data_IF_926545864143
#
_entry.id   IF_926545864143
#
_cell.length_a   1.000
_cell.length_b   1.000
_cell.length_c   1.000
_cell.angle_alpha   90.00
_cell.angle_beta   90.00
_cell.angle_gamma   90.00
#
_symmetry.space_group_name_H-M   'P 1'
#
loop_
_entity.id
_entity.type
_entity.pdbx_description
1 polymer ?
#
# COMPACT_ATOMS: atom_id res chain seq x y z
N UNK A 1 38.47 -46.96 3.43
CA UNK A 1 38.93 -47.73 2.09
C UNK A 1 38.31 -48.79 1.80
N UNK A 2 37.94 -48.92 0.75
CA UNK A 2 37.01 -48.19 -0.48
C UNK A 2 36.52 -49.43 -1.54
N UNK A 3 35.31 -48.53 -1.98
CA UNK A 3 34.75 -48.41 -3.37
C UNK A 3 34.52 -49.68 -3.42
N UNK A 4 33.15 -50.63 -3.85
CA UNK A 4 33.09 -51.29 -5.44
C UNK A 4 32.86 -50.18 -6.28
N UNK A 5 33.10 -50.43 -7.56
CA UNK A 5 32.75 -50.18 -9.18
C UNK A 5 31.86 -50.95 -9.35
N UNK A 6 30.54 -50.40 -10.20
CA UNK A 6 30.11 -50.86 -11.51
C UNK A 6 29.79 -49.97 -12.65
N UNK A 7 30.49 -50.80 -13.65
CA UNK A 7 30.22 -49.28 -14.71
C UNK A 7 29.15 -49.79 -15.72
N UNK A 8 28.55 -48.49 -15.76
CA UNK A 8 26.91 -48.81 -16.88
C UNK A 8 27.62 -47.72 -17.92
N UNK A 9 27.74 -48.48 -19.67
CA UNK A 9 27.79 -47.81 -20.16
C UNK A 9 26.81 -46.52 -21.07
N UNK A 10 27.61 -45.74 -21.50
CA UNK A 10 26.67 -44.23 -21.62
C UNK A 10 26.14 -44.58 -23.24
N UNK A 11 24.98 -44.41 -23.49
CA UNK A 11 24.44 -44.33 -24.68
C UNK A 11 23.90 -42.59 -24.97
N UNK A 12 24.79 -42.36 -25.83
CA UNK A 12 24.58 -40.97 -26.08
C UNK A 12 23.39 -40.30 -27.09
N UNK A 13 22.57 -40.31 -27.02
CA UNK A 13 21.39 -39.44 -27.57
C UNK A 13 21.56 -37.91 -28.15
N UNK A 14 21.88 -37.93 -29.54
CA UNK A 14 22.20 -36.92 -29.88
C UNK A 14 20.98 -36.16 -30.04
N UNK A 15 20.10 -34.99 -29.75
CA UNK A 15 19.40 -34.42 -29.94
C UNK A 15 19.45 -32.93 -30.69
N UNK A 16 19.46 -33.29 -32.31
CA UNK A 16 19.36 -32.06 -32.68
C UNK A 16 18.02 -31.16 -33.23
N UNK A 17 17.56 -30.23 -32.85
CA UNK A 17 16.56 -29.30 -32.48
C UNK A 17 16.62 -28.43 -33.95
N UNK A 18 16.52 -29.11 -34.68
CA UNK A 18 16.16 -28.07 -36.74
C UNK A 18 15.43 -27.44 -36.06
N UNK A 19 14.39 -26.11 -35.26
CA UNK A 19 13.36 -25.52 -35.46
C UNK A 19 13.65 -24.64 -35.98
N UNK A 20 13.39 -24.72 -36.99
CA UNK A 20 12.75 -23.73 -38.46
C UNK A 20 11.87 -24.26 -39.19
N UNK A 21 10.24 -24.36 -38.65
CA UNK A 21 9.57 -24.57 -39.36
C UNK A 21 8.48 -23.89 -38.46
N UNK A 22 7.26 -23.45 -39.49
CA UNK A 22 5.74 -22.86 -38.71
C UNK A 22 5.08 -24.09 -38.30
N UNK A 23 4.37 -24.03 -36.94
CA UNK A 23 4.04 -25.45 -36.71
C UNK A 23 2.87 -26.40 -37.25
N UNK A 24 2.42 -26.17 -38.25
CA UNK A 24 1.54 -26.66 -39.29
C UNK A 24 1.59 -27.89 -40.00
N UNK A 25 2.53 -29.07 -39.90
CA UNK A 25 2.97 -29.78 -40.76
C UNK A 25 3.38 -31.07 -40.06
N UNK A 26 2.99 -31.37 -38.85
CA UNK A 26 3.45 -32.73 -37.47
C UNK A 26 2.54 -33.47 -38.09
N UNK A 27 3.37 -34.51 -39.05
CA UNK A 27 1.95 -35.60 -38.67
C UNK A 27 2.06 -36.51 -38.17
N UNK A 28 1.20 -36.90 -36.77
CA UNK A 28 1.54 -37.57 -35.59
C UNK A 28 1.18 -38.99 -36.24
N UNK A 29 1.70 -40.24 -36.67
CA UNK A 29 1.07 -41.41 -36.30
C UNK A 29 1.04 -41.87 -35.13
N UNK A 30 -0.04 -42.94 -34.90
CA UNK A 30 -0.44 -43.33 -34.17
C UNK A 30 0.36 -44.70 -33.43
N UNK A 31 1.21 -44.63 -32.67
CA UNK A 31 2.15 -46.12 -32.51
C UNK A 31 1.21 -46.66 -30.69
N UNK A 32 0.37 -47.69 -31.71
CA UNK A 32 -0.70 -48.70 -30.19
C UNK A 32 0.57 -49.17 -29.63
N UNK A 33 0.42 -49.11 -28.23
CA UNK A 33 1.51 -49.88 -27.05
C UNK A 33 1.23 -51.13 -26.92
N UNK A 34 2.51 -51.90 -26.84
CA UNK A 34 2.67 -53.37 -26.73
C UNK A 34 2.79 -53.98 -25.67
N UNK A 35 1.89 -53.19 -24.49
CA UNK A 35 1.67 -53.99 -23.50
C UNK A 35 0.46 -53.36 -22.28
N UNK A 36 0.10 -53.57 -22.20
CA UNK A 36 -1.30 -53.10 -20.98
C UNK A 36 -0.14 -52.42 -19.52
N UNK A 37 0.52 -53.20 -19.18
CA UNK A 37 1.05 -52.32 -18.27
C UNK A 37 2.25 -51.02 -18.62
N UNK A 38 2.29 -50.68 -19.92
CA UNK A 38 3.11 -49.92 -21.03
C UNK A 38 1.78 -48.99 -21.25
N UNK A 39 0.47 -49.16 -21.52
CA UNK A 39 -0.25 -48.19 -21.11
C UNK A 39 -0.70 -47.74 -19.92
N UNK A 40 -0.56 -48.66 -18.90
CA UNK A 40 -0.84 -47.97 -17.49
C UNK A 40 0.31 -46.90 -17.56
N UNK A 41 1.62 -47.09 -17.77
CA UNK A 41 2.98 -46.65 -17.53
C UNK A 41 2.60 -44.88 -18.72
N UNK A 42 1.93 -44.90 -19.68
CA UNK A 42 1.69 -43.80 -20.15
C UNK A 42 0.72 -42.57 -19.84
N UNK A 43 -0.22 -43.51 -19.55
CA UNK A 43 -1.59 -42.86 -18.67
C UNK A 43 -1.41 -42.49 -17.62
N UNK A 44 -0.36 -43.17 -16.63
CA UNK A 44 0.11 -42.55 -15.52
C UNK A 44 0.93 -41.29 -15.56
N UNK A 45 1.96 -41.62 -16.37
CA UNK A 45 2.68 -40.30 -16.65
C UNK A 45 2.06 -39.04 -17.72
N UNK A 46 1.08 -39.34 -18.34
CA UNK A 46 0.12 -38.57 -18.98
C UNK A 46 -0.54 -37.43 -17.79
N UNK A 47 -0.98 -38.41 -16.96
CA UNK A 47 -1.95 -37.57 -15.44
C UNK A 47 -0.58 -37.05 -14.52
N UNK A 48 0.13 -37.54 -14.53
CA UNK A 48 1.27 -36.28 -13.74
C UNK A 48 2.11 -35.35 -14.65
N UNK A 49 1.22 -35.29 -16.16
CA UNK A 49 1.97 -34.23 -17.13
C UNK A 49 0.47 -33.37 -17.02
N UNK A 50 -0.70 -33.83 -16.69
CA UNK A 50 -1.52 -33.11 -16.78
C UNK A 50 -2.46 -32.34 -15.52
N UNK A 51 -1.39 -32.64 -14.00
CA UNK A 51 -1.35 -31.43 -12.86
C UNK A 51 -1.01 -30.06 -13.00
N UNK A 52 -0.48 -29.87 -13.77
CA UNK A 52 -0.64 -28.45 -15.09
C UNK A 52 -1.36 -28.32 -16.34
N UNK A 53 -2.56 -28.50 -16.00
CA UNK A 53 -3.15 -28.03 -16.65
C UNK A 53 -3.70 -26.52 -16.45
N UNK A 54 -2.92 -25.31 -16.58
CA UNK A 54 -4.24 -24.23 -16.47
C UNK A 54 -5.04 -24.30 -17.17
N UNK A 55 -6.31 -24.20 -16.49
CA UNK A 55 -7.53 -24.40 -17.58
C UNK A 55 -7.46 -22.71 -18.64
N UNK A 56 -7.75 -23.25 -19.39
CA UNK A 56 -7.84 -22.34 -20.57
C UNK A 56 -8.91 -20.71 -20.25
N UNK A 57 -9.31 -20.58 -19.11
CA UNK A 57 -9.67 -19.35 -18.10
C UNK A 57 -8.97 -18.79 -17.22
N UNK A 58 -7.93 -19.79 -16.68
CA UNK A 58 -6.96 -19.03 -15.77
C UNK A 58 -5.99 -18.30 -16.63
N UNK A 59 -5.64 -19.00 -17.83
CA UNK A 59 -4.77 -18.49 -19.19
C UNK A 59 -5.25 -17.19 -19.34
N UNK A 60 -6.38 -16.92 -19.55
CA UNK A 60 -6.74 -15.74 -20.11
C UNK A 60 -7.07 -14.76 -19.13
N UNK A 61 -7.15 -15.23 -17.92
CA UNK A 61 -7.22 -14.49 -16.48
C UNK A 61 -5.89 -13.78 -16.90
N UNK A 62 -4.52 -15.12 -16.33
CA UNK A 62 -3.54 -14.66 -16.67
C UNK A 62 -2.96 -13.74 -17.37
N UNK A 63 -3.58 -13.86 -18.68
CA UNK A 63 -3.01 -12.39 -19.91
C UNK A 63 -3.95 -11.42 -19.91
N UNK A 64 -5.24 -11.05 -19.11
CA UNK A 64 -5.50 -10.01 -18.76
C UNK A 64 -5.04 -9.32 -17.70
N UNK A 65 -4.53 -10.28 -16.89
CA UNK A 65 -3.82 -9.46 -15.89
C UNK A 65 -2.32 -9.58 -16.34
N UNK A 66 -1.54 -9.74 -16.98
CA UNK A 66 -0.13 -9.33 -18.19
C UNK A 66 -0.95 -7.64 -18.49
N UNK A 67 -2.12 -7.92 -19.35
CA UNK A 67 -1.85 -6.68 -19.90
C UNK A 67 -2.46 -5.32 -19.58
N UNK A 68 -2.59 -5.53 -18.02
CA UNK A 68 -3.09 -4.51 -17.02
C UNK A 68 -1.64 -3.91 -16.80
N UNK A 69 -0.76 -5.12 -16.45
CA UNK A 69 0.43 -4.65 -15.89
C UNK A 69 1.40 -3.96 -16.63
N UNK A 70 1.24 -4.24 -17.89
CA UNK A 70 1.65 -3.58 -19.39
C UNK A 70 1.41 -2.57 -19.60
N UNK A 71 0.09 -1.81 -19.19
CA UNK A 71 -0.35 -0.63 -19.61
C UNK A 71 -0.05 0.46 -18.33
N UNK A 72 -0.09 -0.21 -17.17
CA UNK A 72 0.82 0.65 -16.39
C UNK A 72 1.83 0.68 -16.21
N UNK A 73 2.57 -0.11 -16.74
CA UNK A 73 4.37 0.01 -17.14
C UNK A 73 4.44 1.44 -17.61
N UNK A 74 3.29 1.27 -18.83
CA UNK A 74 3.38 2.77 -20.22
C UNK A 74 3.23 3.52 -19.44
N UNK A 75 2.38 3.88 -18.60
CA UNK A 75 1.60 5.54 -18.08
C UNK A 75 2.86 5.76 -16.96
N UNK A 76 3.55 4.90 -17.00
CA UNK A 76 4.74 5.12 -15.68
C UNK A 76 5.92 5.46 -16.12
N UNK A 77 5.92 5.08 -17.71
CA UNK A 77 6.95 5.10 -18.33
C UNK A 77 6.77 6.68 -19.14
N UNK A 78 5.46 7.05 -19.34
CA UNK A 78 5.03 8.14 -20.12
C UNK A 78 5.46 9.29 -18.86
N UNK A 79 4.76 9.14 -17.63
CA UNK A 79 5.22 9.70 -16.43
C UNK A 79 7.26 10.17 -16.32
N UNK A 80 7.72 8.83 -16.51
CA UNK A 80 9.23 8.81 -16.02
C UNK A 80 9.72 9.66 -17.55
N UNK A 81 9.27 9.71 -18.61
CA UNK A 81 9.73 10.62 -19.86
C UNK A 81 9.04 12.31 -20.01
N UNK A 82 8.15 12.02 -19.29
CA UNK A 82 7.23 13.57 -18.52
C UNK A 82 8.70 14.32 -17.76
N UNK A 83 9.24 13.49 -16.79
CA UNK A 83 9.83 14.11 -15.69
C UNK A 83 11.21 14.46 -16.45
N UNK A 84 11.69 13.84 -17.51
CA UNK A 84 13.06 13.54 -18.28
C UNK A 84 13.58 14.80 -19.08
N UNK A 85 12.35 14.80 -19.71
CA UNK A 85 12.30 16.05 -21.17
C UNK A 85 12.08 17.02 -20.81
N UNK A 86 12.40 17.83 -19.27
CA UNK A 86 13.08 19.03 -18.67
C UNK A 86 11.48 20.17 -19.93
N UNK A 87 10.67 19.75 -19.87
CA UNK A 87 9.66 20.46 -20.62
C UNK A 87 9.64 21.34 -18.71
N UNK A 88 10.16 22.64 -18.86
CA UNK A 88 9.93 23.45 -17.46
C UNK A 88 9.02 23.55 -17.30
N UNK A 89 8.73 23.05 -16.58
CA UNK A 89 7.62 23.47 -15.30
C UNK A 89 8.47 25.20 -15.01
N UNK A 90 8.25 25.79 -15.76
CA UNK A 90 8.88 27.37 -15.43
C UNK A 90 8.56 27.29 -13.99
N UNK A 91 9.73 26.68 -12.99
CA UNK A 91 9.83 27.35 -11.45
C UNK A 91 9.95 28.78 -11.12
N UNK A 92 8.42 29.41 -11.67
CA UNK A 92 8.87 30.92 -11.14
C UNK A 92 9.82 31.01 -9.64
N UNK A 93 9.92 32.30 -9.38
CA UNK A 93 10.51 32.46 -7.48
C UNK A 93 9.36 31.96 -6.77
N UNK A 94 8.27 31.89 -7.57
CA UNK A 94 7.24 31.47 -6.70
C UNK A 94 6.53 30.27 -6.34
N UNK A 95 7.12 29.26 -6.77
CA UNK A 95 7.25 28.04 -6.89
C UNK A 95 7.72 27.07 -6.19
N UNK A 96 9.16 27.71 -6.17
CA UNK A 96 10.70 27.66 -5.71
C UNK A 96 9.94 27.77 -4.27
N UNK A 97 9.66 29.14 -3.60
CA UNK A 97 8.48 29.55 -2.19
C UNK A 97 8.16 28.66 -1.58
N UNK A 98 7.00 28.08 -2.59
CA UNK A 98 6.13 26.85 -1.93
C UNK A 98 6.59 26.06 -1.80
N UNK A 99 7.48 25.49 -2.60
CA UNK A 99 8.54 24.33 -2.30
C UNK A 99 8.90 24.14 -1.00
N UNK A 100 9.68 25.11 -1.41
CA UNK A 100 10.79 25.15 0.35
C UNK A 100 9.91 25.58 1.78
N UNK A 101 8.42 26.29 1.52
CA UNK A 101 7.51 25.90 2.46
C UNK A 101 6.76 24.71 2.76
N UNK A 102 6.76 23.72 2.09
CA UNK A 102 6.06 22.33 2.17
C UNK A 102 7.36 21.38 2.88
N UNK A 103 8.85 21.82 2.40
CA UNK A 103 9.76 21.35 2.95
C UNK A 103 10.27 21.46 4.41
N UNK A 104 9.86 22.76 4.66
CA UNK A 104 9.97 23.15 6.32
C UNK A 104 8.53 22.44 7.44
N UNK A 105 7.51 22.69 6.89
CA UNK A 105 6.87 21.98 7.67
C UNK A 105 7.15 20.48 7.65
N UNK A 106 7.60 19.65 6.32
CA UNK A 106 7.68 18.19 6.92
C UNK A 106 9.19 18.06 7.79
N UNK A 107 9.76 19.34 7.61
CA UNK A 107 11.13 19.15 8.51
C UNK A 107 10.61 19.21 10.21
N UNK A 108 10.05 20.21 9.89
CA UNK A 108 9.03 20.54 11.74
C UNK A 108 8.60 19.23 12.04
N UNK A 109 7.75 18.90 11.05
CA UNK A 109 7.15 17.34 11.82
C UNK A 109 8.15 16.01 11.80
N UNK A 110 9.33 16.51 11.27
CA UNK A 110 9.95 14.95 11.14
C UNK A 110 11.23 15.29 12.92
N UNK A 111 11.16 16.88 12.64
CA UNK A 111 12.24 17.06 14.54
C UNK A 111 10.76 16.88 15.13
N UNK A 112 9.78 16.48 15.52
CA UNK A 112 8.53 16.97 15.92
C UNK A 112 8.04 18.07 16.51
N UNK A 113 8.37 19.00 16.63
CA UNK A 113 8.10 20.31 16.69
C UNK A 113 6.76 20.64 16.01
N UNK A 114 5.82 19.89 14.98
CA UNK A 114 4.87 19.74 14.70
C UNK A 114 4.29 18.44 14.78
N UNK A 115 3.09 18.22 15.12
CA UNK A 115 2.16 17.11 14.87
C UNK A 115 1.54 17.04 13.63
N UNK A 116 1.38 15.90 13.26
CA UNK A 116 0.32 15.59 12.11
C UNK A 116 -0.93 14.67 12.90
N UNK A 117 -2.13 15.77 12.95
CA UNK A 117 -3.06 15.06 13.39
C UNK A 117 -4.11 14.43 12.09
N UNK A 118 -4.49 13.27 12.59
CA UNK A 118 -5.07 12.39 12.44
C UNK A 118 -6.39 12.59 11.75
N UNK A 119 -6.52 11.84 10.26
CA UNK A 119 -7.76 12.29 9.37
C UNK A 119 -9.34 12.19 10.01
N UNK A 120 -9.18 11.23 11.36
CA UNK A 120 -10.04 11.33 11.65
C UNK A 120 -10.82 11.85 12.93
N UNK A 121 -9.57 12.61 13.43
CA UNK A 121 -9.93 13.77 14.30
C UNK A 121 -10.50 14.78 13.62
N UNK A 122 -10.20 15.30 12.37
CA UNK A 122 -10.72 16.28 11.44
C UNK A 122 -12.43 16.14 11.06
N UNK A 123 -12.26 14.74 10.54
CA UNK A 123 -14.19 14.78 10.13
C UNK A 123 -14.77 15.16 11.36
N UNK A 124 -14.44 14.48 13.10
CA UNK A 124 -14.42 14.55 14.18
C UNK A 124 -15.09 16.19 13.91
N UNK A 125 -14.27 17.04 14.32
CA UNK A 125 -14.61 18.50 14.15
C UNK A 125 -15.40 18.65 12.80
N UNK A 126 -15.34 18.03 11.99
CA UNK A 126 -16.46 18.76 10.48
C UNK A 126 -18.09 18.43 10.82
N UNK A 127 -18.35 17.31 11.56
CA UNK A 127 -19.46 17.18 11.58
C UNK A 127 -20.06 18.12 13.23
N UNK A 128 -19.09 18.57 13.90
CA UNK A 128 -19.70 19.60 14.88
C UNK A 128 -19.22 18.93 16.21
N UNK A 129 -18.48 17.97 16.55
CA UNK A 129 -18.28 17.23 17.84
C UNK A 129 -17.46 18.62 18.54
N UNK A 130 -17.79 18.65 19.74
CA UNK A 130 -16.41 19.68 20.88
C UNK A 130 -15.40 19.22 20.53
N UNK A 131 -14.57 20.59 19.80
CA UNK A 131 -12.98 20.32 19.59
C UNK A 131 -12.36 20.07 20.96
N UNK A 132 -12.52 20.37 22.26
CA UNK A 132 -12.22 20.00 23.58
C UNK A 132 -12.24 18.65 23.48
N UNK A 133 -13.15 17.90 23.07
CA UNK A 133 -13.64 16.60 23.89
C UNK A 133 -12.57 15.66 22.72
N UNK A 134 -12.37 16.32 21.41
CA UNK A 134 -11.95 15.40 19.97
C UNK A 134 -10.21 15.47 20.54
N UNK A 135 -9.93 16.64 20.88
CA UNK A 135 -8.20 16.67 21.30
C UNK A 135 -8.05 15.92 22.45
N UNK A 136 -8.92 15.89 23.56
CA UNK A 136 -8.93 15.32 24.76
C UNK A 136 -8.87 13.88 24.46
N UNK A 137 -9.55 13.43 23.83
CA UNK A 137 -9.63 12.05 23.49
C UNK A 137 -8.24 11.81 22.85
N UNK A 138 -7.60 12.20 22.00
CA UNK A 138 -6.60 11.95 20.79
C UNK A 138 -5.42 12.16 22.23
N UNK A 139 -5.27 13.11 23.15
CA UNK A 139 -4.50 13.12 24.48
C UNK A 139 -4.73 12.01 25.09
N UNK A 140 -5.70 10.92 25.41
CA UNK A 140 -6.01 9.59 25.97
C UNK A 140 -6.33 10.06 27.08
N UNK A 141 -6.94 11.49 27.30
CA UNK A 141 -6.99 12.37 28.79
C UNK A 141 -8.60 11.83 28.97
N UNK A 142 -8.89 11.37 30.48
CA UNK A 142 -10.14 11.98 30.80
C UNK A 142 -10.98 12.90 31.29
N UNK A 143 -11.81 13.47 31.17
CA UNK A 143 -12.83 15.08 31.77
C UNK A 143 -11.52 15.48 32.67
N UNK A 144 -11.54 14.62 34.00
CA UNK A 144 -11.23 14.68 35.28
C UNK A 144 -9.40 15.44 34.82
N UNK A 145 -8.83 14.38 34.41
CA UNK A 145 -7.44 14.47 34.26
C UNK A 145 -7.30 16.00 33.27
N UNK A 146 -8.02 16.37 32.43
CA UNK A 146 -8.07 17.62 31.65
C UNK A 146 -8.11 18.73 33.18
N UNK A 147 -8.87 18.31 33.67
CA UNK A 147 -9.95 19.50 34.54
C UNK A 147 -8.72 19.82 35.97
N UNK A 148 -7.92 18.69 36.29
CA UNK A 148 -6.71 18.83 37.30
C UNK A 148 -5.55 19.28 36.54
N UNK A 149 -5.10 19.04 35.22
CA UNK A 149 -4.20 19.29 34.57
C UNK A 149 -4.33 21.03 34.27
N UNK A 150 -5.87 21.72 34.45
CA UNK A 150 -5.49 23.33 33.91
C UNK A 150 -6.60 23.82 35.12
N UNK A 151 -6.45 23.20 36.31
CA UNK A 151 -6.87 23.68 37.84
C UNK A 151 -8.39 23.86 37.81
N UNK A 152 -9.46 23.24 37.10
CA UNK A 152 -10.81 23.54 37.15
C UNK A 152 -11.61 22.49 37.43
N UNK A 153 -12.46 22.40 37.98
CA UNK A 153 -13.43 21.25 38.73
C UNK A 153 -13.93 20.49 37.03
N UNK A 154 -14.03 18.70 37.30
CA UNK A 154 -14.64 18.32 36.16
C UNK A 154 -16.23 18.75 35.14
N UNK A 155 -16.75 19.23 36.39
CA UNK A 155 -18.32 19.82 35.85
C UNK A 155 -17.43 21.12 35.07
N UNK A 156 -16.81 21.50 34.62
CA UNK A 156 -16.28 22.87 34.19
C UNK A 156 -16.16 22.48 32.53
N UNK A 157 -15.43 21.08 32.75
CA UNK A 157 -14.96 20.01 31.00
C UNK A 157 -16.21 20.26 30.43
N UNK A 158 -17.17 19.25 31.61
CA UNK A 158 -17.82 18.95 30.83
C UNK A 158 -19.01 19.46 30.05
N UNK A 159 -19.19 20.85 30.84
CA UNK A 159 -20.21 21.43 30.04
C UNK A 159 -19.44 22.57 29.20
N UNK A 160 -18.59 22.30 28.99
CA UNK A 160 -17.77 22.60 27.84
C UNK A 160 -17.49 21.96 26.83
N UNK A 161 -17.64 20.84 27.04
CA UNK A 161 -17.67 19.60 25.85
C UNK A 161 -18.91 19.61 25.33
N UNK A 162 -20.33 20.06 26.33
CA UNK A 162 -21.62 19.93 26.07
C UNK A 162 -22.01 20.88 25.08
N UNK A 163 -21.10 22.31 24.72
CA UNK A 163 -21.22 23.84 24.54
C UNK A 163 -22.03 24.34 25.49
N UNK A 164 -22.28 23.96 26.66
CA UNK A 164 -23.71 25.19 27.39
C UNK A 164 -22.26 25.81 28.28
N UNK A 165 -21.33 25.85 27.81
CA UNK A 165 -20.34 26.97 28.68
C UNK A 165 -19.40 27.40 27.18
N UNK A 166 -18.86 28.68 27.57
CA UNK A 166 -17.75 29.12 26.97
C UNK A 166 -16.13 28.99 28.28
N UNK A 167 -15.57 28.82 27.85
CA UNK A 167 -14.02 28.77 28.53
C UNK A 167 -13.73 30.25 28.52
N UNK A 168 -13.42 31.20 29.22
CA UNK A 168 -12.75 32.20 29.41
C UNK A 168 -11.38 32.49 28.59
N UNK A 169 -10.88 33.45 27.81
CA UNK A 169 -9.96 33.53 27.34
C UNK A 169 -8.32 32.60 28.18
N UNK A 170 -8.69 33.12 29.75
CA UNK A 170 -7.58 32.62 30.37
C UNK A 170 -7.52 31.13 30.91
N UNK A 171 -8.63 30.51 30.64
CA UNK A 171 -8.83 28.80 30.84
C UNK A 171 -8.62 28.05 29.38
N UNK A 172 -9.11 29.29 28.39
CA UNK A 172 -8.77 28.61 26.60
C UNK A 172 -7.38 28.21 26.75
N UNK A 173 -6.66 29.48 26.73
CA UNK A 173 -5.16 29.10 26.79
C UNK A 173 -4.66 28.37 27.50
N UNK A 174 -5.04 27.94 29.05
CA UNK A 174 -4.17 26.75 29.55
C UNK A 174 -5.06 25.27 29.27
N UNK A 175 -6.40 25.37 28.39
CA UNK A 175 -6.72 23.83 27.36
C UNK A 175 -6.07 24.20 26.36
N UNK A 176 -5.97 24.84 25.57
CA UNK A 176 -4.72 25.14 24.38
C UNK A 176 -3.31 24.76 24.54
N UNK A 177 -2.88 24.87 25.62
CA UNK A 177 -1.19 24.47 26.15
C UNK A 177 -1.30 22.95 27.40
N UNK A 178 -2.01 22.35 27.23
CA UNK A 178 -2.46 21.30 28.46
C UNK A 178 -2.76 20.26 26.72
N UNK A 179 -3.23 20.87 25.78
CA UNK A 179 -3.88 19.84 24.18
C UNK A 179 -2.54 19.85 23.69
N UNK A 180 -1.69 20.98 24.00
CA UNK A 180 -0.63 21.23 22.73
C UNK A 180 -0.82 21.02 21.37
N UNK A 181 -1.99 22.74 21.24
CA UNK A 181 -2.73 23.06 20.03
C UNK A 181 -2.93 24.20 19.90
N UNK A 182 -3.04 25.00 18.59
CA UNK A 182 -3.44 26.42 18.97
C UNK A 182 -4.77 26.97 19.77
N UNK A 183 -5.17 27.95 20.02
CA UNK A 183 -6.11 28.11 20.97
C UNK A 183 -7.70 28.64 19.78
N UNK A 184 -7.28 28.83 18.57
CA UNK A 184 -8.57 29.17 17.25
C UNK A 184 -8.94 27.90 17.54
N UNK A 185 -8.20 26.49 17.38
CA UNK A 185 -8.39 25.01 17.16
C UNK A 185 -9.87 24.84 18.31
N UNK A 186 -9.60 25.63 19.71
CA UNK A 186 -10.88 25.18 20.27
C UNK A 186 -12.16 25.83 20.32
N UNK A 187 -12.19 26.94 19.32
CA UNK A 187 -12.92 28.13 19.42
C UNK A 187 -14.09 27.15 17.96
N UNK A 188 -15.49 26.85 18.05
CA UNK A 188 -16.25 26.54 17.02
C UNK A 188 -15.73 27.33 15.74
N UNK A 189 -16.47 26.90 14.44
CA UNK A 189 -16.29 27.54 13.30
C UNK A 189 -17.51 28.46 13.14
N UNK A 190 -17.61 29.96 13.07
CA UNK A 190 -18.62 30.59 13.03
C UNK A 190 -20.23 29.92 11.78
#
# INVERSE_FOLDING_TARGET
>A
MGEFKKKAKAGTFQYRSSLSGRVSDVKVTEVKPRSRARRRAIEGKAEAKSKVVVSAAQLVELRRQLEEVTATAGKLADIVNGLLSGEANSTSAEDAAEEAAVVHVRNQIAAGAEEVIPAEVVKRLDVGESPVRVFRELRGMTQGQLAAAIEVDQSFISKIEAGTKHPTAANLGRLARVLKIDADLLLPDD
#
